data_IF_314088552195
#
_entry.id   IF_314088552195
#
_cell.length_a   1.000
_cell.length_b   1.000
_cell.length_c   1.000
_cell.angle_alpha   90.00
_cell.angle_beta   90.00
_cell.angle_gamma   90.00
#
_symmetry.space_group_name_H-M   'P 1'
#
loop_
_entity.id
_entity.type
_entity.pdbx_description
1 polymer ?
#
# COMPACT_ATOMS: atom_id res chain seq x y z
N UNK A 1 5.32 -23.96 27.76
CA UNK A 1 6.82 -23.95 27.19
C UNK A 1 5.92 -23.95 25.43
N UNK A 2 7.08 -23.29 24.63
CA UNK A 2 6.54 -22.93 23.00
C UNK A 2 6.06 -21.70 22.76
N UNK A 3 6.94 -20.61 22.78
CA UNK A 3 6.96 -19.79 21.90
C UNK A 3 7.15 -20.11 20.66
N UNK A 4 6.62 -19.63 19.74
CA UNK A 4 6.53 -18.88 18.15
C UNK A 4 7.41 -17.76 17.86
N UNK A 5 8.87 -17.22 17.63
CA UNK A 5 8.94 -17.63 16.93
C UNK A 5 8.89 -16.46 15.73
N UNK A 6 10.34 -15.39 15.88
CA UNK A 6 10.00 -14.29 14.68
C UNK A 6 10.21 -15.39 13.57
N UNK A 7 9.45 -15.02 12.32
CA UNK A 7 9.75 -15.37 11.20
C UNK A 7 8.18 -16.16 10.94
N UNK A 8 7.15 -16.22 10.88
CA UNK A 8 6.18 -16.12 9.69
C UNK A 8 5.99 -15.26 9.09
N UNK A 9 6.77 -15.39 7.89
CA UNK A 9 7.23 -14.59 6.63
C UNK A 9 5.28 -15.10 5.99
N UNK A 10 4.92 -13.87 6.72
CA UNK A 10 3.54 -13.26 6.19
C UNK A 10 3.50 -12.68 4.65
N UNK A 11 3.34 -13.04 3.55
CA UNK A 11 2.83 -12.88 2.72
C UNK A 11 1.97 -11.09 3.16
N UNK A 12 2.90 -10.27 2.46
CA UNK A 12 2.49 -8.79 2.34
C UNK A 12 0.86 -9.14 1.68
N UNK A 13 0.12 -9.51 2.57
CA UNK A 13 -1.56 -9.50 2.26
C UNK A 13 -1.94 -8.20 2.46
N UNK A 14 -2.66 -7.92 1.07
CA UNK A 14 -3.16 -5.91 1.59
C UNK A 14 -4.66 -6.09 2.38
N UNK A 15 -4.78 -5.36 3.36
CA UNK A 15 -5.55 -5.25 4.08
C UNK A 15 -5.96 -4.12 4.41
N UNK A 16 -6.88 -3.85 5.36
CA UNK A 16 -7.73 -2.52 5.36
C UNK A 16 -7.00 -1.01 5.92
N UNK A 17 -7.01 -0.37 5.31
CA UNK A 17 -6.30 0.96 5.46
C UNK A 17 -4.43 0.89 5.02
N UNK A 18 -4.20 -0.47 4.02
CA UNK A 18 -2.56 -0.28 3.22
C UNK A 18 -3.42 0.80 2.29
N UNK A 19 -2.23 1.01 2.10
CA UNK A 19 -1.51 2.32 1.05
C UNK A 19 -1.07 1.35 -0.12
N UNK A 20 -1.99 1.98 -1.34
CA UNK A 20 -1.68 0.31 -2.24
C UNK A 20 -1.00 1.50 -3.98
N UNK A 21 -0.56 1.09 -4.45
CA UNK A 21 -0.17 1.33 -5.99
C UNK A 21 -1.39 0.39 -7.16
N UNK A 22 -1.73 1.35 -7.88
CA UNK A 22 -2.18 0.30 -9.18
C UNK A 22 -1.46 -0.41 -10.06
N UNK A 23 -1.29 -1.53 -10.56
CA UNK A 23 0.09 -1.94 -11.70
C UNK A 23 -1.23 -1.89 -12.98
N UNK A 24 -2.04 -1.42 -13.22
CA UNK A 24 -2.73 -0.80 -14.27
C UNK A 24 -3.34 0.43 -14.54
N UNK A 25 -3.20 0.38 -16.24
CA UNK A 25 -3.48 1.94 -16.01
C UNK A 25 -5.54 1.54 -16.28
N UNK A 26 -6.36 2.60 -16.09
CA UNK A 26 -8.09 2.28 -15.83
C UNK A 26 -8.27 3.72 -16.51
N UNK A 27 -8.30 4.05 -17.60
CA UNK A 27 -8.50 5.77 -18.34
C UNK A 27 -9.85 5.61 -18.10
N UNK A 28 -11.15 5.13 -18.49
CA UNK A 28 -12.18 5.33 -17.76
C UNK A 28 -12.58 6.17 -16.34
N UNK A 29 -11.14 5.54 -15.43
CA UNK A 29 -11.26 6.61 -14.21
C UNK A 29 -10.21 7.47 -14.26
N UNK A 30 -9.58 7.67 -15.14
CA UNK A 30 -8.63 9.07 -15.17
C UNK A 30 -7.02 8.35 -14.50
N UNK A 31 -7.41 6.66 -13.99
CA UNK A 31 -6.07 6.98 -13.14
C UNK A 31 -4.86 6.26 -14.43
N UNK A 32 -4.24 6.19 -13.44
CA UNK A 32 -2.63 5.54 -14.47
C UNK A 32 -1.98 4.45 -13.46
N UNK A 33 -1.19 3.57 -14.39
CA UNK A 33 -0.43 2.65 -13.74
C UNK A 33 0.68 3.58 -12.81
N UNK A 34 0.96 3.08 -11.63
CA UNK A 34 1.52 3.65 -10.44
C UNK A 34 0.64 4.59 -9.97
N UNK A 35 -0.32 4.96 -9.86
CA UNK A 35 -1.25 5.69 -9.11
C UNK A 35 -1.50 5.31 -7.44
N UNK A 36 -1.37 5.54 -6.62
CA UNK A 36 -1.30 5.53 -4.86
C UNK A 36 -2.60 5.55 -4.76
N UNK A 37 -3.05 4.30 -3.98
CA UNK A 37 -4.31 4.66 -3.30
C UNK A 37 -4.54 4.02 -1.67
N UNK A 38 -5.85 4.42 -1.51
CA UNK A 38 -5.53 3.16 0.25
C UNK A 38 -7.04 2.79 0.53
N UNK A 39 -7.02 1.28 0.29
CA UNK A 39 -7.68 0.15 1.14
C UNK A 39 -8.97 1.23 1.69
N UNK A 40 -10.00 1.32 1.25
CA UNK A 40 -11.07 1.41 2.54
C UNK A 40 -12.02 0.34 2.96
N UNK A 41 -12.00 -0.76 2.06
CA UNK A 41 -13.21 -1.78 2.11
C UNK A 41 -12.47 -2.88 1.69
N UNK A 42 -12.09 -4.02 1.99
CA UNK A 42 -12.17 -5.89 2.17
C UNK A 42 -13.13 -6.46 1.46
N UNK A 43 -13.17 -6.74 0.42
CA UNK A 43 -14.36 -7.98 0.37
C UNK A 43 -13.67 -9.50 0.25
N UNK A 44 -15.04 -9.69 0.06
CA UNK A 44 -14.47 -11.50 -0.46
C UNK A 44 -13.89 -11.90 -1.97
N UNK A 45 -13.20 -13.03 -1.67
CA UNK A 45 -12.56 -13.09 -3.05
C UNK A 45 -11.07 -12.10 -3.34
N UNK A 46 -10.18 -11.79 -2.44
CA UNK A 46 -8.96 -10.37 -2.82
C UNK A 46 -9.45 -9.96 -3.48
N UNK A 47 -10.30 -8.83 -3.11
CA UNK A 47 -10.99 -7.70 -3.80
C UNK A 47 -11.16 -6.73 -2.96
N UNK A 48 -11.01 -5.24 -2.94
CA UNK A 48 -10.79 -4.34 -2.66
C UNK A 48 -11.29 -3.29 -2.64
N UNK A 49 -12.32 -2.14 -2.35
CA UNK A 49 -12.12 -1.18 -2.46
C UNK A 49 -11.31 -0.18 -2.20
N UNK A 50 -11.11 0.74 -3.24
CA UNK A 50 -9.25 1.56 -3.11
C UNK A 50 -10.19 3.02 -3.62
N UNK A 51 -9.57 4.34 -2.32
CA UNK A 51 -9.61 5.57 -2.39
C UNK A 51 -8.48 6.07 -3.28
N UNK A 52 -8.81 6.99 -4.43
CA UNK A 52 -7.71 7.82 -4.69
C UNK A 52 -7.93 9.03 -4.86
N UNK A 53 -7.00 9.87 -4.78
CA UNK A 53 -7.18 10.87 -3.88
C UNK A 53 -6.38 11.73 -5.03
N UNK A 54 -6.48 13.05 -5.15
CA UNK A 54 -6.25 14.37 -6.39
C UNK A 54 -5.07 15.01 -5.16
N UNK A 55 -3.99 15.75 -5.96
CA UNK A 55 -3.29 16.42 -5.02
C UNK A 55 -3.99 18.03 -4.48
N UNK A 56 -5.34 18.05 -4.45
CA UNK A 56 -5.88 18.82 -3.34
C UNK A 56 -7.00 18.11 -2.42
N UNK A 57 -6.66 17.03 -2.55
CA UNK A 57 -6.74 16.26 -1.10
C UNK A 57 -8.55 15.52 -1.30
N UNK A 58 -9.00 15.75 -2.77
CA UNK A 58 -10.44 15.27 -3.07
C UNK A 58 -10.45 13.87 -3.54
N UNK A 59 -11.30 13.26 -3.22
CA UNK A 59 -11.21 12.07 -3.72
C UNK A 59 -11.42 11.93 -5.67
N UNK A 60 -11.15 11.24 -6.03
CA UNK A 60 -10.89 11.27 -7.89
C UNK A 60 -11.65 10.12 -8.35
N UNK A 61 -11.56 9.22 -7.67
CA UNK A 61 -11.72 7.83 -8.02
C UNK A 61 -11.78 7.21 -6.98
N UNK A 62 -13.12 5.72 -6.83
CA UNK A 62 -13.09 5.21 -5.63
C UNK A 62 -13.69 3.86 -6.41
N UNK A 63 -12.59 2.61 -6.29
CA UNK A 63 -13.16 1.56 -7.42
C UNK A 63 -12.53 0.34 -6.72
N UNK A 64 -13.52 -0.41 -7.31
CA UNK A 64 -13.29 -1.98 -6.79
C UNK A 64 -12.52 -2.53 -7.56
N UNK A 65 -11.41 -3.50 -7.19
CA UNK A 65 -9.68 -3.90 -7.68
C UNK A 65 -9.97 -5.03 -7.01
N UNK A 66 -9.33 -6.61 -8.32
CA UNK A 66 -8.61 -7.38 -7.50
C UNK A 66 -7.51 -6.95 -7.01
N UNK A 67 -7.07 -7.91 -5.67
CA UNK A 67 -5.60 -8.03 -5.30
C UNK A 67 -4.15 -7.73 -6.49
N UNK A 68 -4.94 -8.73 -7.46
CA UNK A 68 -3.86 -8.87 -8.52
C UNK A 68 -3.57 -7.95 -9.54
N UNK A 69 -4.19 -6.53 -9.19
CA UNK A 69 -3.87 -5.61 -9.34
C UNK A 69 -3.66 -4.21 -8.94
N UNK A 70 -3.07 -5.09 -7.47
CA UNK A 70 -2.61 -3.94 -6.49
C UNK A 70 -1.10 -4.72 -5.85
N UNK A 71 -0.29 -3.36 -5.67
CA UNK A 71 0.75 -3.97 -4.62
C UNK A 71 0.75 -3.04 -3.21
N UNK A 72 0.71 -3.52 -2.55
CA UNK A 72 1.09 -2.98 -1.11
C UNK A 72 2.60 -2.12 -1.03
N UNK A 73 2.41 -1.13 -0.65
CA UNK A 73 3.42 -0.21 -0.16
C UNK A 73 3.84 -0.21 1.06
N UNK A 74 4.81 -1.09 1.16
CA UNK A 74 6.05 -0.93 2.43
C UNK A 74 6.56 -0.08 2.42
N UNK A 75 6.62 1.11 3.68
CA UNK A 75 7.42 2.24 3.71
C UNK A 75 8.29 1.12 4.84
N UNK A 76 9.74 1.08 4.72
CA UNK A 76 10.65 1.30 5.57
C UNK A 76 10.68 2.15 6.33
N UNK A 77 11.02 1.54 7.66
CA UNK A 77 11.05 2.87 8.96
C UNK A 77 12.61 3.33 8.63
N UNK A 78 12.34 4.69 8.33
CA UNK A 78 13.19 5.87 8.31
C UNK A 78 13.79 5.74 10.33
N UNK A 79 14.97 4.79 10.11
CA UNK A 79 16.01 4.61 11.55
C UNK A 79 16.24 6.48 11.63
N UNK A 80 15.73 7.13 12.68
CA UNK A 80 15.44 8.56 13.08
C UNK A 80 17.56 8.96 12.85
N UNK A 81 17.13 10.35 12.42
CA UNK A 81 18.43 10.41 11.73
C UNK A 81 19.71 10.91 12.59
N UNK A 82 19.38 10.46 13.53
CA UNK A 82 20.22 10.41 14.52
C UNK A 82 21.79 9.42 15.05
N UNK A 83 21.81 8.50 14.11
CA UNK A 83 22.75 7.39 14.01
C UNK A 83 23.72 7.70 13.26
N UNK A 84 23.86 8.47 12.54
CA UNK A 84 24.90 9.37 11.53
C UNK A 84 26.21 9.44 12.13
N UNK A 85 26.29 8.76 13.11
CA UNK A 85 28.19 9.72 12.98
C UNK A 85 28.90 9.88 12.16
N UNK A 86 29.20 10.99 11.61
CA UNK A 86 29.69 11.77 10.79
C UNK A 86 30.89 11.11 10.94
N UNK A 87 31.87 10.25 9.58
CA UNK A 87 33.09 10.35 9.97
C UNK A 87 33.98 11.46 9.49
N UNK A 88 34.57 11.10 10.60
CA UNK A 88 35.39 12.62 11.28
C UNK A 88 36.77 12.49 10.42
N UNK A 89 36.93 12.91 9.24
CA UNK A 89 38.02 12.77 8.39
C UNK A 89 39.62 14.32 8.72
#
# INVERSE_FOLDING_TARGET
MLSPGRGEDMTDETKLLDVVVVVTDVPEHKLHRGEIGAVVECHGNDTFEVEFVSQDGRTHALLTLAGDLLISLRVKPTHDATDVVPAMT
#
